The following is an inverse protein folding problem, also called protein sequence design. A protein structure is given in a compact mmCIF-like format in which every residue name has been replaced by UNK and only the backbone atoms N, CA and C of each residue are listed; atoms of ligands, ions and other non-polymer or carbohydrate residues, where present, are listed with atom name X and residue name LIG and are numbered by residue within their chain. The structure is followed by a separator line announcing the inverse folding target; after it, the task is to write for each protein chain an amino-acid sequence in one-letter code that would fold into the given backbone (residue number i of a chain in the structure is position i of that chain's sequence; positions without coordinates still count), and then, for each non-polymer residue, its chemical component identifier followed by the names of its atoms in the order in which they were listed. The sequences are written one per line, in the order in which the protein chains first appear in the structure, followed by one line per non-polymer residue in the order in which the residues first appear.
data_IF_038358662549
#
_entry.id   IF_038358662549
#
_cell.length_a   1.000
_cell.length_b   1.000
_cell.length_c   1.000
_cell.angle_alpha   90.00
_cell.angle_beta   90.00
_cell.angle_gamma   90.00
#
_symmetry.space_group_name_H-M   'P 1'
#
loop_
_entity.id
_entity.type
_entity.pdbx_description
1 polymer ?
#
# COMPACT_ATOMS: atom_id res chain seq x y z
N UNK A 1 -24.32 -71.61 20.34
CA UNK A 1 -24.73 -71.41 19.01
C UNK A 1 -23.93 -70.24 19.33
N UNK A 2 -23.16 -69.53 18.58
CA UNK A 2 -22.49 -68.55 18.67
C UNK A 2 -22.95 -67.34 18.18
N UNK A 3 -22.73 -66.27 19.10
CA UNK A 3 -22.25 -64.75 18.23
C UNK A 3 -21.24 -64.29 17.70
N UNK A 4 -21.24 -64.52 16.53
CA UNK A 4 -19.77 -64.10 15.72
C UNK A 4 -20.22 -62.43 14.86
N UNK A 5 -21.08 -61.56 15.63
CA UNK A 5 -21.78 -60.74 14.76
C UNK A 5 -20.82 -59.00 15.68
N UNK A 6 -20.01 -59.04 16.65
CA UNK A 6 -19.69 -57.76 17.43
C UNK A 6 -18.60 -57.22 16.93
N UNK A 7 -17.73 -57.40 15.90
CA UNK A 7 -16.55 -57.27 15.65
C UNK A 7 -16.09 -56.69 14.41
N UNK A 8 -17.11 -55.79 13.74
CA UNK A 8 -16.54 -54.70 12.54
C UNK A 8 -17.41 -53.45 11.90
N UNK A 9 -17.64 -53.01 13.66
CA UNK A 9 -17.73 -51.63 13.34
C UNK A 9 -17.03 -50.18 13.73
N UNK A 10 -15.73 -50.60 14.59
CA UNK A 10 -14.61 -49.31 14.75
C UNK A 10 -13.70 -49.69 14.02
N UNK A 11 -13.53 -49.88 12.79
CA UNK A 11 -12.30 -49.19 12.16
C UNK A 11 -12.81 -47.95 11.14
N UNK A 12 -14.07 -47.83 10.64
CA UNK A 12 -14.01 -46.89 9.38
C UNK A 12 -14.06 -45.48 9.80
N UNK A 13 -14.44 -45.47 11.51
CA UNK A 13 -15.08 -43.81 11.95
C UNK A 13 -13.37 -43.58 12.54
N UNK A 14 -12.38 -44.87 12.67
CA UNK A 14 -11.24 -44.06 13.41
C UNK A 14 -10.07 -43.62 12.05
N UNK A 15 -10.67 -44.35 10.75
CA UNK A 15 -9.56 -43.89 9.76
C UNK A 15 -10.33 -42.47 9.06
N UNK A 16 -11.57 -42.39 9.54
CA UNK A 16 -12.30 -40.50 8.59
C UNK A 16 -11.52 -39.68 9.59
N UNK A 17 -10.64 -39.92 10.88
CA UNK A 17 -10.56 -39.07 12.14
C UNK A 17 -8.99 -38.99 11.35
N UNK A 18 -8.54 -39.57 11.23
CA UNK A 18 -6.68 -39.70 10.53
C UNK A 18 -6.18 -38.91 9.55
N UNK A 19 -7.37 -38.49 8.85
CA UNK A 19 -7.30 -37.92 7.19
C UNK A 19 -7.26 -36.49 7.80
N UNK A 20 -7.75 -35.63 8.65
CA UNK A 20 -7.53 -34.57 9.29
C UNK A 20 -6.07 -34.21 9.18
N UNK A 21 -4.91 -34.48 8.42
CA UNK A 21 -3.60 -34.32 8.31
C UNK A 21 -3.57 -32.94 8.35
N UNK A 22 -2.53 -32.33 10.05
CA UNK A 22 -1.94 -31.26 10.01
C UNK A 22 -1.95 -30.29 8.66
N UNK A 23 -3.23 -29.67 8.22
CA UNK A 23 -2.37 -28.69 7.09
C UNK A 23 -1.85 -27.99 7.59
N UNK A 24 -0.30 -28.18 7.33
CA UNK A 24 0.66 -27.22 7.70
C UNK A 24 0.49 -25.98 6.97
N UNK A 25 -0.03 -24.98 7.84
CA UNK A 25 -0.44 -23.53 7.38
C UNK A 25 1.39 -23.33 7.24
N UNK A 26 1.76 -22.83 5.73
CA UNK A 26 3.11 -22.29 6.00
C UNK A 26 2.71 -20.62 6.37
N UNK A 27 3.95 -20.18 7.01
CA UNK A 27 3.77 -19.06 7.07
C UNK A 27 3.38 -18.22 5.90
N UNK A 28 2.95 -16.99 6.12
CA UNK A 28 2.47 -16.18 4.68
C UNK A 28 2.24 -14.59 5.05
N UNK A 29 2.86 -13.68 4.40
CA UNK A 29 2.59 -12.53 4.18
C UNK A 29 2.21 -11.94 2.98
N UNK A 30 0.71 -10.93 2.65
CA UNK A 30 0.82 -9.74 1.60
C UNK A 30 1.57 -8.72 1.92
N UNK A 31 1.84 -8.71 0.60
CA UNK A 31 3.27 -7.11 0.28
C UNK A 31 1.87 -6.43 -0.56
N UNK A 32 1.22 -5.09 -0.24
CA UNK A 32 0.55 -4.29 -0.61
C UNK A 32 1.03 -2.97 -0.43
N UNK A 33 0.25 -1.70 -1.30
CA UNK A 33 0.83 -0.68 -1.33
C UNK A 33 -1.02 0.05 -1.39
N UNK A 34 -1.55 0.50 -0.02
CA UNK A 34 -2.94 1.08 -0.01
C UNK A 34 -2.14 1.95 0.66
N UNK A 35 -3.44 3.32 0.36
CA UNK A 35 -3.29 4.80 0.80
C UNK A 35 -4.59 4.88 1.25
N UNK A 36 -4.59 5.27 2.75
CA UNK A 36 -5.55 5.43 3.68
C UNK A 36 -6.16 7.08 3.05
N UNK A 37 -7.37 6.97 2.06
CA UNK A 37 -7.38 7.92 1.72
C UNK A 37 -8.27 8.89 2.47
N UNK A 38 -8.45 8.89 3.95
CA UNK A 38 -8.85 9.58 5.13
C UNK A 38 -7.91 10.36 5.52
N UNK A 39 -6.68 9.64 6.07
CA UNK A 39 -5.17 10.20 6.31
C UNK A 39 -4.87 11.38 5.38
N UNK A 40 -4.99 10.88 3.78
CA UNK A 40 -4.83 11.97 2.78
C UNK A 40 -5.87 12.91 2.81
N UNK A 41 -7.47 13.25 2.87
CA UNK A 41 -8.25 14.24 3.34
C UNK A 41 -7.88 14.88 4.64
N UNK A 42 -7.38 14.63 5.65
CA UNK A 42 -6.99 15.16 6.49
C UNK A 42 -5.76 15.79 6.41
N UNK A 43 -4.45 15.78 5.66
CA UNK A 43 -3.01 16.23 5.45
C UNK A 43 -3.79 17.66 4.13
N UNK A 44 -4.99 17.54 3.39
CA UNK A 44 -5.47 18.14 2.23
C UNK A 44 -5.80 19.41 3.29
N UNK A 45 -6.71 19.17 4.45
CA UNK A 45 -7.75 19.88 4.68
C UNK A 45 -6.78 20.80 5.85
N UNK A 46 -5.52 20.23 6.79
CA UNK A 46 -4.24 20.72 7.52
C UNK A 46 -4.09 21.78 6.45
N UNK A 47 -3.56 21.58 5.26
CA UNK A 47 -3.24 22.40 4.39
C UNK A 47 -3.82 23.48 3.98
N UNK A 48 -5.24 23.48 3.70
CA UNK A 48 -6.06 24.00 3.39
C UNK A 48 -6.56 25.45 4.38
N UNK A 49 -6.26 24.91 5.92
CA UNK A 49 -6.05 26.11 6.89
C UNK A 49 -5.11 26.66 7.17
N UNK A 50 -3.67 25.91 6.48
CA UNK A 50 -2.29 26.50 6.83
C UNK A 50 -2.34 27.72 5.82
N UNK A 51 -2.86 27.45 4.69
CA UNK A 51 -3.23 28.49 3.25
C UNK A 51 -3.63 29.27 4.07
N UNK A 52 -5.06 29.45 4.53
CA UNK A 52 -5.60 30.34 5.02
C UNK A 52 -5.34 31.40 5.99
N UNK A 53 -4.51 31.00 7.19
CA UNK A 53 -3.78 31.86 8.06
C UNK A 53 -2.56 32.45 7.71
N UNK A 54 -2.23 31.84 6.36
CA UNK A 54 -0.55 32.26 6.33
C UNK A 54 -0.65 34.09 5.61
N UNK A 55 -0.08 34.92 5.92
CA UNK A 55 0.05 36.25 5.34
C UNK A 55 0.46 36.26 3.81
N UNK A 56 1.33 35.28 3.68
CA UNK A 56 1.89 35.41 2.05
C UNK A 56 0.83 35.10 0.86
N UNK A 57 -0.21 33.80 1.08
CA UNK A 57 -1.38 33.93 0.68
C UNK A 57 -2.47 34.41 0.69
N UNK A 58 -2.67 35.72 1.90
CA UNK A 58 -3.41 36.70 1.85
C UNK A 58 -4.21 37.36 0.75
N UNK A 59 -5.21 37.39 0.17
CA UNK A 59 -5.87 38.23 -0.78
C UNK A 59 -5.45 37.23 -2.56
N UNK A 60 -5.07 36.17 -2.38
CA UNK A 60 -4.37 35.76 -3.49
C UNK A 60 -5.43 34.31 -4.06
N UNK A 61 -5.40 33.96 -5.23
CA UNK A 61 -6.29 33.28 -5.40
C UNK A 61 -5.33 31.70 -5.30
N UNK A 62 -5.17 31.10 -4.06
CA UNK A 62 -4.96 30.07 -3.83
C UNK A 62 -5.70 28.79 -3.01
N UNK A 63 -5.62 27.42 -3.39
CA UNK A 63 -6.62 26.73 -3.27
C UNK A 63 -6.25 25.35 -3.85
N UNK A 64 -6.45 24.22 -2.90
CA UNK A 64 -6.34 22.67 -2.89
C UNK A 64 -7.20 22.20 -2.75
N UNK A 65 -7.56 21.28 -3.30
CA UNK A 65 -8.65 20.32 -3.28
C UNK A 65 -7.93 18.35 -4.22
N UNK A 66 -8.82 18.27 -2.97
CA UNK A 66 -8.77 16.61 -3.45
C UNK A 66 -10.19 16.19 -4.25
N UNK A 67 -9.51 15.31 -5.30
CA UNK A 67 -10.99 14.57 -6.05
C UNK A 67 -10.50 12.82 -5.72
N UNK A 68 -11.72 12.40 -4.36
CA UNK A 68 -11.22 11.00 -4.14
C UNK A 68 -11.88 9.96 -5.02
N UNK A 69 -12.52 10.42 -5.95
CA UNK A 69 -12.90 9.37 -7.14
C UNK A 69 -11.98 8.96 -7.95
N UNK A 70 -11.29 10.19 -8.58
CA UNK A 70 -10.18 9.99 -9.29
C UNK A 70 -8.48 10.13 -9.09
N UNK A 71 -8.74 9.97 -7.26
CA UNK A 71 -7.30 9.72 -6.61
C UNK A 71 -6.74 10.50 -6.91
N UNK A 72 -6.85 12.07 -7.04
CA UNK A 72 -6.00 13.26 -7.37
C UNK A 72 -6.31 14.57 -5.94
N UNK A 73 -5.03 14.78 -6.29
CA UNK A 73 -5.48 16.69 -5.50
C UNK A 73 -5.03 17.87 -6.12
N UNK A 74 -5.44 18.54 -6.64
CA UNK A 74 -5.51 19.86 -7.23
C UNK A 74 -4.84 20.86 -6.60
N UNK A 75 -4.09 21.61 -6.73
CA UNK A 75 -3.25 22.84 -6.53
C UNK A 75 -3.43 24.09 -7.55
N UNK A 76 -4.47 25.40 -7.14
CA UNK A 76 -4.96 26.20 -7.94
C UNK A 76 -3.11 27.16 -7.49
N UNK A 77 -3.04 28.33 -7.89
CA UNK A 77 -2.28 29.44 -7.66
C UNK A 77 -2.21 30.33 -8.67
N UNK A 78 -1.84 31.72 -8.23
CA UNK A 78 -1.52 33.09 -9.14
C UNK A 78 0.48 32.45 -9.90
N UNK A 79 0.91 31.37 -9.59
CA UNK A 79 2.12 31.26 -9.88
C UNK A 79 2.94 30.36 -9.35
N UNK A 80 4.12 29.54 -9.97
CA UNK A 80 4.69 28.46 -10.34
C UNK A 80 5.54 28.05 -8.66
N UNK A 81 5.92 29.62 -8.24
CA UNK A 81 6.44 29.42 -6.74
C UNK A 81 5.71 29.38 -5.40
N UNK A 82 4.56 29.95 -5.89
CA UNK A 82 3.23 29.61 -4.49
C UNK A 82 2.71 28.21 -5.01
N UNK A 83 2.79 27.58 -5.90
CA UNK A 83 2.39 25.90 -6.27
C UNK A 83 3.28 25.12 -5.71
N UNK A 84 4.58 25.07 -5.69
CA UNK A 84 5.93 24.70 -4.73
C UNK A 84 5.47 25.09 -3.15
N UNK A 85 5.33 26.03 -3.27
CA UNK A 85 5.13 26.51 -1.17
C UNK A 85 3.81 25.85 -1.66
N UNK A 86 3.00 25.21 -1.81
CA UNK A 86 1.73 24.43 -1.86
C UNK A 86 1.99 23.58 -1.57
N UNK A 87 2.67 23.01 -2.45
CA UNK A 87 2.78 21.15 -2.25
C UNK A 87 4.24 21.10 -1.40
N UNK A 88 4.84 22.09 -0.74
CA UNK A 88 5.83 21.70 0.53
C UNK A 88 5.09 21.63 1.71
N UNK A 89 4.09 22.76 1.85
CA UNK A 89 3.01 22.31 3.27
C UNK A 89 2.62 21.20 2.76
N UNK A 90 1.71 20.39 1.79
CA UNK A 90 0.99 19.37 1.51
C UNK A 90 1.77 18.14 1.79
N UNK A 91 3.49 18.08 1.67
CA UNK A 91 3.84 16.86 1.76
C UNK A 91 4.47 17.09 3.74
N UNK A 92 4.65 18.40 4.17
CA UNK A 92 4.75 18.44 5.86
C UNK A 92 3.42 17.79 6.31
N UNK A 93 2.35 18.08 5.65
CA UNK A 93 1.28 17.59 6.30
C UNK A 93 0.88 16.06 6.37
N UNK A 94 1.15 15.67 5.20
CA UNK A 94 1.35 13.72 4.87
C UNK A 94 2.24 13.36 5.92
N UNK A 95 3.61 14.03 6.11
CA UNK A 95 4.52 13.61 7.09
C UNK A 95 3.79 13.12 8.51
N UNK A 96 3.07 14.67 8.63
CA UNK A 96 2.70 14.57 9.86
C UNK A 96 1.47 13.62 10.27
N UNK A 97 0.84 13.15 8.88
CA UNK A 97 -0.33 12.10 9.24
C UNK A 97 0.20 10.72 9.04
N UNK A 98 1.48 10.65 8.76
CA UNK A 98 2.05 9.62 8.39
C UNK A 98 1.88 8.85 7.19
N UNK A 99 1.41 9.49 6.18
CA UNK A 99 1.00 9.11 4.93
C UNK A 99 2.37 9.32 4.73
N UNK A 100 2.65 8.49 3.66
CA UNK A 100 3.85 8.19 2.77
C UNK A 100 4.03 9.18 1.59
N UNK A 101 4.71 9.78 1.65
CA UNK A 101 5.08 10.81 0.53
C UNK A 101 5.41 10.40 -1.07
N UNK A 102 5.93 9.05 -0.95
CA UNK A 102 5.88 8.49 -2.22
C UNK A 102 4.82 8.00 -3.16
N UNK A 103 3.09 8.22 -2.34
CA UNK A 103 2.41 8.11 -2.79
C UNK A 103 1.69 9.00 -3.64
N UNK A 104 2.41 10.53 -3.48
CA UNK A 104 2.76 10.98 -4.52
C UNK A 104 3.10 11.60 -5.69
N UNK A 105 2.49 11.49 -6.81
CA UNK A 105 2.65 11.93 -7.97
C UNK A 105 2.32 13.23 -8.83
N UNK A 106 3.51 14.40 -8.33
CA UNK A 106 3.55 15.28 -8.88
C UNK A 106 2.93 15.41 -10.42
N UNK A 107 2.69 16.06 -11.33
CA UNK A 107 2.47 16.71 -12.35
C UNK A 107 3.24 18.11 -13.09
N UNK A 108 3.22 17.88 -14.46
CA UNK A 108 3.68 18.89 -14.81
C UNK A 108 2.51 20.27 -14.59
N UNK A 109 2.88 21.52 -13.54
CA UNK A 109 2.39 22.61 -13.75
C UNK A 109 1.90 23.37 -14.98
N UNK A 110 0.72 23.53 -15.13
CA UNK A 110 0.06 24.32 -16.47
C UNK A 110 -0.79 25.57 -16.14
N UNK A 111 -0.48 26.60 -16.98
CA UNK A 111 -1.00 27.58 -17.31
C UNK A 111 -2.76 27.72 -17.23
N UNK A 112 -3.37 28.25 -16.60
CA UNK A 112 -5.11 28.60 -16.96
C UNK A 112 -5.21 29.25 -16.38
N UNK A 113 -5.16 30.91 -17.74
CA UNK A 113 -5.69 31.79 -17.59
C UNK A 113 -4.69 32.31 -16.85
N UNK A 114 -4.95 32.69 -15.64
CA UNK A 114 -4.24 33.94 -14.39
C UNK A 114 -3.70 32.90 -13.72
N UNK A 115 -4.11 31.78 -13.50
CA UNK A 115 -3.94 30.89 -12.30
C UNK A 115 -2.42 29.28 -13.46
N UNK A 116 -1.75 28.86 -12.12
CA UNK A 116 -0.97 28.02 -12.43
C UNK A 116 -1.61 26.43 -11.60
N UNK A 117 -1.77 25.55 -12.43
CA UNK A 117 -2.99 24.36 -12.00
C UNK A 117 -1.35 23.13 -11.90
N UNK A 118 -1.71 23.00 -10.96
CA UNK A 118 -0.76 21.41 -10.82
C UNK A 118 -1.98 20.23 -10.08
N UNK A 119 -1.78 19.39 -10.60
CA UNK A 119 -2.67 18.18 -10.32
C UNK A 119 -1.50 17.06 -9.74
N UNK A 120 -1.91 16.52 -8.86
CA UNK A 120 -1.18 15.39 -7.69
C UNK A 120 -2.15 14.26 -8.39
N UNK A 121 -1.33 13.23 -8.71
CA UNK A 121 -2.22 11.78 -8.64
C UNK A 121 -1.43 11.04 -7.60
N UNK A 122 -2.53 10.45 -7.17
CA UNK A 122 -2.14 9.26 -6.22
C UNK A 122 -2.00 8.12 -6.07
N UNK A 123 -0.89 7.30 -5.84
CA UNK A 123 -0.57 6.37 -6.19
C UNK A 123 -1.09 5.29 -5.05
N UNK A 124 -1.68 4.15 -5.27
CA UNK A 124 -3.11 3.70 -4.57
C UNK A 124 -3.00 2.43 -5.02
N UNK A 125 -2.85 0.98 -4.36
CA UNK A 125 -2.27 0.17 -5.17
C UNK A 125 -1.13 -0.22 -5.55
N UNK A 126 -0.96 -1.53 -6.15
CA UNK A 126 0.48 -2.16 -7.01
C UNK A 126 -0.23 -2.10 -8.28
N UNK A 127 0.13 -1.40 -9.27
CA UNK A 127 0.37 -2.07 -10.33
C UNK A 127 0.64 -3.33 -10.83
N UNK A 128 0.18 -3.79 -11.88
CA UNK A 128 0.73 -4.91 -12.59
C UNK A 128 2.47 -4.72 -12.75
N UNK A 129 3.33 -3.41 -13.19
CA UNK A 129 4.27 -3.41 -13.04
C UNK A 129 5.24 -3.50 -12.28
N UNK A 130 4.59 -2.67 -11.36
CA UNK A 130 5.63 -2.44 -10.18
C UNK A 130 5.28 -3.72 -9.02
N UNK A 131 4.25 -4.58 -9.57
CA UNK A 131 4.16 -5.96 -8.91
C UNK A 131 5.31 -7.23 -9.52
N UNK A 132 5.07 -6.89 -10.70
CA UNK A 132 6.43 -7.79 -11.54
C UNK A 132 7.69 -7.71 -11.37
N UNK A 133 8.41 -6.01 -11.58
CA UNK A 133 9.55 -5.60 -10.73
C UNK A 133 9.93 -6.38 -9.01
N UNK A 134 8.80 -5.81 -8.32
CA UNK A 134 8.63 -6.29 -6.97
C UNK A 134 8.88 -7.79 -6.77
N UNK A 135 8.00 -9.06 -7.75
CA UNK A 135 8.44 -10.02 -7.83
C UNK A 135 9.94 -10.42 -8.39
N UNK A 136 10.00 -9.83 -9.32
CA UNK A 136 11.77 -10.11 -9.85
C UNK A 136 12.82 -9.86 -8.95
N UNK A 137 12.66 -8.61 -8.20
CA UNK A 137 13.56 -8.61 -6.92
C UNK A 137 13.65 -9.52 -6.14
N UNK A 138 12.42 -10.08 -5.28
CA UNK A 138 12.32 -11.17 -4.58
C UNK A 138 13.23 -12.85 -5.25
N UNK A 139 13.10 -12.76 -6.29
CA UNK A 139 13.60 -13.78 -7.09
C UNK A 139 14.98 -14.07 -7.32
N UNK A 140 15.44 -12.50 -7.28
CA UNK A 140 16.91 -12.50 -7.78
C UNK A 140 17.61 -11.86 -6.47
N UNK A 141 17.09 -11.80 -5.06
CA UNK A 141 17.50 -11.54 -4.05
C UNK A 141 18.56 -12.93 -3.53
N UNK A 142 17.89 -13.68 -4.33
CA UNK A 142 18.71 -15.24 -3.78
C UNK A 142 17.83 -15.99 -2.15
N UNK A 143 16.92 -15.39 -2.07
CA UNK A 143 15.85 -15.65 -0.44
C UNK A 143 15.08 -16.62 -1.28
N UNK A 144 15.06 -17.54 -0.21
CA UNK A 144 14.18 -19.00 -0.91
C UNK A 144 12.71 -18.95 -0.51
N UNK A 145 12.58 -17.79 -0.94
CA UNK A 145 10.59 -17.30 -0.36
C UNK A 145 9.53 -17.36 -1.73
N UNK A 146 8.97 -18.54 -2.29
CA UNK A 146 7.84 -17.63 -2.94
C UNK A 146 7.12 -16.88 -3.02
N UNK A 147 6.75 -15.89 -4.04
CA UNK A 147 6.24 -14.66 -4.47
C UNK A 147 4.95 -15.25 -5.49
N UNK A 148 3.88 -15.00 -5.27
CA UNK A 148 2.88 -14.93 -6.68
C UNK A 148 2.26 -13.23 -6.69
N UNK A 149 1.86 -13.05 -7.46
CA UNK A 149 1.14 -11.56 -7.76
C UNK A 149 -0.19 -12.05 -8.02
N UNK A 150 -1.20 -11.04 -6.84
CA UNK A 150 -2.40 -11.85 -6.67
C UNK A 150 -3.25 -10.10 -6.85
N UNK A 151 -3.58 -10.03 -8.05
CA UNK A 151 -4.15 -8.52 -8.03
C UNK A 151 -3.56 -7.47 -7.78
N UNK A 152 -4.21 -6.79 -6.61
CA UNK A 152 -2.94 -5.69 -6.08
C UNK A 152 -2.37 -6.10 -5.35
N UNK A 153 -1.83 -7.09 -4.94
CA UNK A 153 -0.86 -7.65 -3.84
C UNK A 153 0.27 -8.69 -4.47
N UNK A 154 1.08 -8.98 -3.70
CA UNK A 154 1.95 -10.21 -3.83
C UNK A 154 1.89 -10.54 -2.65
N UNK A 155 1.61 -12.25 -2.73
CA UNK A 155 1.43 -13.07 -1.89
C UNK A 155 3.07 -13.35 -1.61
N UNK A 156 3.69 -13.92 -0.40
CA UNK A 156 5.02 -14.21 0.11
C UNK A 156 5.01 -15.13 1.11
N UNK A 157 5.11 -16.56 0.86
CA UNK A 157 4.91 -17.27 1.50
C UNK A 157 6.41 -18.30 2.10
N UNK A 158 6.84 -19.22 2.92
CA UNK A 158 7.65 -19.81 3.25
C UNK A 158 7.64 -20.83 4.28
N UNK A 159 8.33 -21.64 4.24
CA UNK A 159 8.82 -22.71 5.61
C UNK A 159 9.10 -22.07 6.75
N UNK A 160 9.64 -20.61 6.74
CA UNK A 160 10.54 -19.89 8.37
C UNK A 160 10.26 -18.77 8.00
N UNK A 161 9.46 -18.50 9.46
CA UNK A 161 8.81 -16.89 9.36
C UNK A 161 10.49 -15.79 9.11
N UNK A 162 11.49 -16.18 9.25
CA UNK A 162 12.79 -15.77 9.40
C UNK A 162 12.65 -15.37 7.98
N UNK A 163 12.52 -16.14 6.82
CA UNK A 163 12.66 -16.11 5.06
C UNK A 163 11.97 -14.54 4.95
N UNK A 164 10.50 -14.98 5.57
CA UNK A 164 9.61 -13.66 5.48
C UNK A 164 10.20 -12.30 5.60
N UNK A 165 10.88 -12.36 7.56
CA UNK A 165 11.35 -11.21 7.60
C UNK A 165 13.00 -10.74 6.57
N UNK A 166 13.50 -11.41 6.61
CA UNK A 166 14.68 -11.27 5.10
C UNK A 166 14.08 -10.61 3.89
N UNK A 167 12.63 -11.27 3.48
CA UNK A 167 11.98 -10.62 2.44
C UNK A 167 11.69 -9.16 2.68
N UNK A 168 10.99 -9.09 4.05
CA UNK A 168 10.66 -7.35 4.13
C UNK A 168 11.68 -6.35 4.23
N UNK A 169 12.74 -6.65 5.16
CA UNK A 169 14.07 -6.53 5.25
C UNK A 169 14.76 -5.68 3.92
N UNK A 170 14.96 -6.98 3.18
CA UNK A 170 15.30 -6.59 1.58
C UNK A 170 14.35 -5.55 0.79
N UNK A 171 12.51 -5.85 0.74
CA UNK A 171 12.14 -4.81 0.18
C UNK A 171 12.31 -3.03 0.84
N UNK A 172 12.52 -3.05 1.38
CA UNK A 172 12.56 -2.09 2.65
C UNK A 172 13.41 -1.20 2.16
N UNK A 173 14.90 -1.78 1.86
CA UNK A 173 16.34 -0.78 1.24
C UNK A 173 16.32 -0.38 -0.15
N UNK A 174 14.96 -1.43 -1.05
CA UNK A 174 14.74 -0.95 -2.44
C UNK A 174 13.59 0.44 -2.25
N UNK A 175 13.68 0.80 -3.68
CA UNK A 175 13.14 2.09 -4.28
C UNK A 175 12.51 1.44 -5.40
N UNK A 176 10.69 0.84 -4.87
CA UNK A 176 9.90 0.80 -5.96
C UNK A 176 9.01 2.12 -6.74
N UNK A 177 9.02 3.05 -6.03
CA UNK A 177 8.78 3.82 -6.52
C UNK A 177 6.63 4.08 -5.86
N UNK A 178 6.73 3.00 -5.12
CA UNK A 178 5.41 3.34 -4.43
C UNK A 178 5.57 2.90 -3.01
N UNK A 179 4.89 3.32 -1.60
CA UNK A 179 5.24 2.95 -0.43
C UNK A 179 5.01 1.24 -0.13
N UNK A 180 5.49 0.29 0.36
CA UNK A 180 5.38 -0.66 0.65
C UNK A 180 4.75 -0.98 2.15
N UNK A 181 3.73 -1.24 1.94
CA UNK A 181 3.08 -2.39 3.90
C UNK A 181 2.70 -4.18 3.54
N UNK A 182 3.41 -4.78 4.65
CA UNK A 182 3.27 -5.88 4.84
C UNK A 182 2.05 -6.11 5.93
N UNK A 183 1.19 -6.97 5.27
CA UNK A 183 0.13 -7.34 6.06
C UNK A 183 -0.14 -8.89 6.00
N UNK A 184 -1.07 -9.07 6.60
CA UNK A 184 -2.15 -10.52 6.86
C UNK A 184 -1.02 -11.30 6.78
N UNK A 185 0.08 -11.39 8.06
CA UNK A 185 0.73 -12.34 8.34
C UNK A 185 -0.13 -13.52 8.96
N UNK A 186 0.02 -14.90 8.20
CA UNK A 186 -0.56 -15.86 8.56
C UNK A 186 0.65 -16.76 9.15
N UNK A 187 0.30 -17.79 9.98
CA UNK A 187 1.34 -18.73 10.83
C UNK A 187 1.22 -20.19 10.57
#
# INVERSE_FOLDING_TARGET
VNNTWQMKKTSLASQIFFHFAKVKIMPSMDIVSELEIFEVNHAVQNTQKEIATRFDFRGQDVSIDINEKNKEIKITTESDFQCEQVYAMLESNFFKRKVDIQSLDPQKMTASGKNVIQVIKLKDGLDSDTAKKINKAIKESGIKAQSSIQGDKIRVTDKKRDTLQQVMAFLREQQFGVPLQFNNFKD
#
